data_IF_189171153497
#
_entry.id   IF_189171153497
#
_cell.length_a   1.000
_cell.length_b   1.000
_cell.length_c   1.000
_cell.angle_alpha   90.00
_cell.angle_beta   90.00
_cell.angle_gamma   90.00
#
_symmetry.space_group_name_H-M   'P 1'
#
loop_
_entity.id
_entity.type
_entity.pdbx_description
1 polymer ?
#
# COMPACT_ATOMS: atom_id res chain seq x y z
N UNK A 1 2.04 -0.86 10.38
CA UNK A 1 1.62 -0.66 9.64
C UNK A 1 0.75 1.00 10.14
N UNK A 2 -0.62 0.16 10.63
CA UNK A 2 -1.79 0.95 11.02
C UNK A 2 -1.20 2.05 13.15
N UNK A 3 -0.44 1.51 13.53
CA UNK A 3 -0.29 1.76 14.57
C UNK A 3 -0.03 3.41 15.22
N UNK A 4 0.61 3.99 14.15
CA UNK A 4 0.70 5.65 14.53
C UNK A 4 -0.71 6.49 14.10
N UNK A 5 -1.33 6.50 13.39
CA UNK A 5 -2.64 6.34 13.33
C UNK A 5 -3.59 6.05 14.21
N UNK A 6 -3.44 4.90 14.34
CA UNK A 6 -4.66 4.52 15.24
C UNK A 6 -4.53 5.53 16.80
N UNK A 7 -2.89 5.61 17.16
CA UNK A 7 -2.58 6.43 18.62
C UNK A 7 -3.12 7.52 18.37
N UNK A 8 -2.51 8.51 17.16
CA UNK A 8 -2.98 9.41 16.84
C UNK A 8 -4.63 9.98 17.11
N UNK A 9 -5.18 8.95 16.37
CA UNK A 9 -7.17 8.80 16.25
C UNK A 9 -8.04 8.42 17.75
N UNK A 10 -7.06 7.87 18.65
CA UNK A 10 -6.99 7.71 20.30
C UNK A 10 -6.85 8.58 20.62
N UNK A 11 -6.21 9.38 20.28
CA UNK A 11 -5.69 10.82 21.40
C UNK A 11 -6.52 11.89 20.70
N UNK A 12 -6.75 12.11 19.57
CA UNK A 12 -7.57 13.32 19.13
C UNK A 12 -9.07 12.93 18.83
N UNK A 13 -9.54 11.90 18.58
CA UNK A 13 -11.38 11.70 18.09
C UNK A 13 -11.40 10.20 18.45
N UNK A 14 -11.06 9.93 19.63
CA UNK A 14 -11.54 8.79 19.99
C UNK A 14 -13.29 8.10 19.78
N UNK A 15 -13.97 9.35 20.24
CA UNK A 15 -15.14 9.15 19.90
C UNK A 15 -16.21 9.15 18.12
N UNK A 16 -14.86 9.39 17.54
CA UNK A 16 -16.19 9.67 16.39
C UNK A 16 -16.42 8.29 15.59
N UNK A 17 -17.24 8.38 15.26
CA UNK A 17 -18.44 6.92 15.53
C UNK A 17 -17.72 6.01 13.99
N UNK A 18 -17.01 6.79 12.97
CA UNK A 18 -16.10 5.57 11.86
C UNK A 18 -14.89 5.27 12.43
N UNK A 19 -14.57 5.92 13.58
CA UNK A 19 -12.79 5.37 13.74
C UNK A 19 -13.32 4.23 14.69
N UNK A 20 -14.35 4.41 15.85
CA UNK A 20 -14.39 3.21 16.46
C UNK A 20 -15.16 1.89 15.68
N UNK A 21 -15.87 2.20 14.53
CA UNK A 21 -16.00 0.81 13.62
C UNK A 21 -14.16 0.38 12.75
N UNK A 22 -13.83 1.67 12.27
CA UNK A 22 -12.29 0.81 11.94
C UNK A 22 -11.59 0.24 13.68
N UNK A 23 -11.40 0.79 13.95
CA UNK A 23 -10.98 0.55 15.43
C UNK A 23 -11.09 -1.13 15.94
N UNK A 24 -12.22 -1.40 15.76
CA UNK A 24 -13.19 -2.84 16.25
C UNK A 24 -13.09 -3.40 14.95
N UNK A 25 -13.21 -3.13 13.42
CA UNK A 25 -12.32 -3.96 12.31
C UNK A 25 -10.98 -4.29 12.87
N UNK A 26 -9.78 -3.33 13.15
CA UNK A 26 -8.88 -3.79 13.40
C UNK A 26 -8.52 -4.69 14.19
N UNK A 27 -9.75 -5.58 15.74
CA UNK A 27 -9.50 -6.22 16.65
C UNK A 27 -9.79 -7.76 16.12
N UNK A 28 -11.07 -7.33 15.51
CA UNK A 28 -11.98 -8.97 14.73
C UNK A 28 -11.68 -9.18 13.71
N UNK A 29 -11.25 -8.41 12.64
CA UNK A 29 -10.55 -8.98 11.50
C UNK A 29 -9.88 -10.01 11.51
N UNK A 30 -8.69 -9.41 11.76
CA UNK A 30 -7.65 -10.75 11.92
C UNK A 30 -7.70 -12.03 12.75
N UNK A 31 -8.39 -12.02 13.89
CA UNK A 31 -8.85 -13.33 14.47
C UNK A 31 -9.62 -14.05 13.06
N UNK A 32 -10.90 -12.80 12.27
CA UNK A 32 -11.30 -13.91 11.46
C UNK A 32 -11.13 -15.05 10.65
N UNK A 33 -10.04 -13.57 9.76
CA UNK A 33 -9.28 -13.93 8.70
C UNK A 33 -8.23 -15.60 8.99
N UNK A 34 -7.47 -15.13 10.20
CA UNK A 34 -6.72 -16.04 10.60
C UNK A 34 -7.40 -17.57 10.76
N UNK A 35 -8.77 -17.58 11.24
CA UNK A 35 -9.56 -19.07 11.35
C UNK A 35 -9.92 -19.13 9.99
N UNK A 36 -9.87 -18.39 8.75
CA UNK A 36 -10.23 -19.39 8.12
C UNK A 36 -9.45 -19.66 6.94
N UNK A 37 -7.76 -19.57 7.36
CA UNK A 37 -6.85 -20.05 6.68
C UNK A 37 -6.29 -19.80 5.54
N UNK A 38 -7.35 -18.52 4.86
CA UNK A 38 -6.74 -17.98 3.44
C UNK A 38 -5.93 -17.50 2.93
N UNK A 39 -6.00 -16.16 4.67
CA UNK A 39 -4.86 -14.98 4.15
C UNK A 39 -3.98 -15.32 4.91
N UNK A 40 -2.73 -15.19 3.64
CA UNK A 40 -1.07 -14.94 4.13
C UNK A 40 -1.01 -14.19 5.50
N UNK A 41 -1.62 -12.96 5.45
CA UNK A 41 -1.16 -11.80 6.34
C UNK A 41 -2.04 -11.39 6.94
N UNK A 42 -3.02 -11.82 7.74
CA UNK A 42 -4.30 -10.93 8.35
C UNK A 42 -4.28 -9.82 8.78
N UNK A 43 -3.01 -8.77 9.06
CA UNK A 43 -3.20 -7.70 9.38
C UNK A 43 -2.96 -6.55 8.56
N UNK A 44 -4.32 -5.29 8.62
CA UNK A 44 -4.06 -4.03 7.81
C UNK A 44 -3.21 -2.96 7.69
N UNK A 45 -2.94 -2.61 6.76
CA UNK A 45 -2.24 -1.71 6.06
C UNK A 45 -2.76 0.05 6.24
N UNK A 46 -1.93 0.88 6.13
CA UNK A 46 -1.95 2.50 6.07
C UNK A 46 -3.58 2.75 5.62
N UNK A 47 -3.90 1.98 4.42
CA UNK A 47 -5.21 2.92 3.75
C UNK A 47 -6.42 2.30 4.76
N UNK A 48 -6.18 1.66 5.40
CA UNK A 48 -7.32 1.14 6.42
C UNK A 48 -7.86 2.21 7.32
N UNK A 49 -6.98 3.19 7.63
CA UNK A 49 -7.06 4.00 8.68
C UNK A 49 -7.31 5.49 7.81
N UNK A 50 -6.18 5.85 6.95
CA UNK A 50 -6.26 6.84 6.50
C UNK A 50 -7.37 7.79 6.04
N UNK A 51 -8.39 7.46 5.49
CA UNK A 51 -9.59 8.32 5.42
C UNK A 51 -10.12 8.57 6.15
N UNK A 52 -10.54 7.90 7.39
CA UNK A 52 -11.61 7.88 9.01
C UNK A 52 -10.56 9.50 9.32
N UNK A 53 -9.01 9.36 9.28
CA UNK A 53 -8.69 10.87 9.81
C UNK A 53 -8.84 11.93 8.77
N UNK A 54 -8.65 11.96 7.45
CA UNK A 54 -9.15 12.71 6.65
C UNK A 54 -10.81 13.17 6.45
N UNK A 55 -11.73 12.21 6.72
CA UNK A 55 -12.87 12.60 6.73
C UNK A 55 -13.53 13.14 8.34
N UNK A 56 -12.66 13.38 9.74
CA UNK A 56 -12.49 13.76 10.87
C UNK A 56 -12.39 15.52 10.66
N UNK A 57 -11.49 15.71 9.87
CA UNK A 57 -10.69 16.49 9.42
C UNK A 57 -11.58 17.77 8.67
N UNK A 58 -12.86 16.91 8.02
CA UNK A 58 -13.58 17.74 7.35
C UNK A 58 -13.47 17.63 5.45
N UNK A 59 -12.03 16.75 5.19
CA UNK A 59 -11.88 16.11 3.84
C UNK A 59 -12.59 15.44 3.33
N UNK A 60 -13.58 15.20 2.90
CA UNK A 60 -15.06 14.75 2.70
C UNK A 60 -14.67 14.10 0.99
N UNK A 61 -14.25 15.06 0.00
CA UNK A 61 -13.81 14.14 -1.33
C UNK A 61 -13.00 13.66 -1.83
N UNK A 62 -13.25 11.93 -1.51
CA UNK A 62 -12.33 10.52 -1.63
C UNK A 62 -12.02 10.70 -2.77
N UNK A 63 -12.42 11.14 -4.11
CA UNK A 63 -11.70 11.42 -5.28
C UNK A 63 -10.42 12.35 -5.04
N UNK A 64 -10.03 12.70 -4.31
CA UNK A 64 -8.93 13.91 -3.68
C UNK A 64 -7.99 13.12 -3.18
N UNK A 65 -8.06 12.31 -2.53
CA UNK A 65 -7.18 11.35 -1.64
C UNK A 65 -6.07 11.16 -2.16
N UNK A 66 -6.18 10.57 -3.85
CA UNK A 66 -4.93 10.17 -4.38
C UNK A 66 -4.13 11.02 -4.60
N UNK A 67 -4.47 12.74 -4.00
CA UNK A 67 -3.93 13.88 -4.58
C UNK A 67 -2.66 13.63 -3.60
N UNK A 68 -3.26 13.33 -2.29
CA UNK A 68 -2.53 14.06 -1.30
C UNK A 68 -1.20 12.77 -1.54
N UNK A 69 -1.62 10.84 -1.29
CA UNK A 69 -0.79 10.38 -1.91
C UNK A 69 0.05 10.86 -2.42
N UNK A 70 0.29 11.48 -3.78
CA UNK A 70 1.28 11.82 -5.08
C UNK A 70 1.80 12.95 -3.96
N UNK A 71 1.67 14.00 -3.14
CA UNK A 71 2.39 14.85 -2.86
C UNK A 71 3.24 14.13 -1.86
N UNK A 72 2.72 13.06 -1.13
CA UNK A 72 3.62 12.27 0.44
C UNK A 72 4.58 11.61 -0.80
N UNK A 73 4.12 11.14 -1.59
CA UNK A 73 5.26 10.31 -2.43
C UNK A 73 6.10 10.77 -2.87
N UNK A 74 6.10 12.56 -3.61
CA UNK A 74 6.92 13.11 -4.24
C UNK A 74 8.26 13.19 -3.00
N UNK A 75 8.01 13.68 -1.83
CA UNK A 75 9.17 13.40 -1.30
C UNK A 75 10.35 12.06 -1.43
N UNK A 76 9.94 10.99 -1.23
CA UNK A 76 10.68 9.59 -1.15
C UNK A 76 11.04 9.49 -3.10
N UNK A 77 10.41 9.55 -4.12
CA UNK A 77 10.39 9.13 -5.32
C UNK A 77 11.88 10.40 -5.63
N UNK A 78 11.29 11.50 -5.49
CA UNK A 78 12.43 12.29 -5.95
C UNK A 78 13.67 12.60 -5.10
N UNK A 79 14.20 12.57 -3.71
CA UNK A 79 15.16 11.81 -3.05
C UNK A 79 15.55 10.57 -3.89
N UNK A 80 15.50 9.73 -4.38
CA UNK A 80 15.96 8.26 -4.69
C UNK A 80 16.18 9.18 -6.53
N UNK A 81 15.34 9.70 -6.89
CA UNK A 81 15.82 10.25 -7.89
C UNK A 81 17.40 11.28 -7.75
N UNK A 82 17.18 12.37 -7.11
CA UNK A 82 18.59 12.58 -6.98
C UNK A 82 19.77 12.13 -6.82
N UNK A 83 19.61 10.84 -6.00
CA UNK A 83 20.77 9.92 -6.38
C UNK A 83 21.35 9.26 -6.93
N UNK A 84 19.96 8.87 -7.90
CA UNK A 84 20.15 7.99 -9.14
C UNK A 84 21.04 8.98 -10.13
N UNK A 85 21.27 10.09 -10.47
CA UNK A 85 21.81 11.38 -11.11
C UNK A 85 23.17 11.01 -10.39
N UNK A 86 23.12 11.20 -9.01
CA UNK A 86 24.41 11.63 -8.61
C UNK A 86 25.52 10.11 -8.47
N UNK A 87 25.03 8.97 -9.04
CA UNK A 87 25.24 7.90 -8.41
C UNK A 87 25.43 7.59 -10.52
N UNK A 88 24.90 8.06 -11.29
CA UNK A 88 25.41 7.76 -12.54
C UNK A 88 24.61 6.84 -13.27
N UNK A 89 23.18 6.37 -12.37
CA UNK A 89 22.74 4.87 -12.87
C UNK A 89 22.09 5.34 -14.62
N UNK A 90 22.24 3.82 -15.06
CA UNK A 90 22.19 3.80 -16.56
C UNK A 90 20.39 4.23 -16.62
N UNK A 91 19.79 4.10 -18.11
CA UNK A 91 19.03 3.74 -18.65
C UNK A 91 17.98 2.45 -18.19
N UNK A 92 17.05 2.36 -17.20
CA UNK A 92 16.13 0.87 -17.30
C UNK A 92 15.66 0.29 -18.98
N UNK A 93 16.25 -0.67 -19.17
CA UNK A 93 15.87 -1.19 -20.67
C UNK A 93 15.41 -2.63 -20.12
N UNK A 94 14.53 -2.95 -20.01
CA UNK A 94 13.82 -4.60 -19.44
C UNK A 94 14.21 -5.14 -21.05
N UNK A 95 13.94 -6.04 -21.02
CA UNK A 95 13.58 -7.22 -22.39
C UNK A 95 11.81 -7.55 -22.34
N UNK A 96 10.89 -7.30 -23.34
CA UNK A 96 9.71 -7.88 -23.04
C UNK A 96 10.04 -9.42 -23.78
N UNK A 97 8.97 -10.13 -23.98
CA UNK A 97 9.05 -11.10 -24.16
C UNK A 97 7.34 -11.92 -24.18
N UNK A 98 7.12 -11.91 -25.55
CA UNK A 98 5.80 -12.99 -25.87
C UNK A 98 5.71 -14.16 -25.22
N UNK A 99 4.51 -14.64 -25.17
CA UNK A 99 4.19 -15.79 -24.31
C UNK A 99 4.75 -17.21 -25.60
N UNK A 100 5.08 -16.87 -27.02
CA UNK A 100 5.25 -17.55 -27.98
C UNK A 100 7.05 -17.24 -27.65
N UNK A 101 7.49 -16.68 -27.40
CA UNK A 101 9.13 -16.61 -27.27
C UNK A 101 9.36 -17.20 -26.24
N UNK A 102 8.61 -17.16 -24.96
CA UNK A 102 8.78 -18.14 -23.79
C UNK A 102 8.56 -19.49 -23.94
N UNK A 103 7.45 -19.80 -24.43
CA UNK A 103 7.55 -21.05 -24.89
C UNK A 103 8.39 -21.91 -25.68
N UNK A 104 8.87 -21.05 -26.68
CA UNK A 104 9.99 -21.74 -27.87
C UNK A 104 11.26 -21.97 -27.23
N UNK A 105 11.53 -20.95 -25.74
CA UNK A 105 12.71 -20.90 -25.03
C UNK A 105 12.45 -21.76 -23.61
N UNK A 106 11.58 -22.59 -23.68
CA UNK A 106 11.40 -23.77 -22.88
C UNK A 106 11.24 -24.73 -23.76
N UNK A 107 10.50 -25.01 -24.66
CA UNK A 107 10.75 -26.61 -25.95
C UNK A 107 12.56 -26.53 -25.88
N UNK A 108 12.94 -25.46 -26.97
CA UNK A 108 14.40 -26.03 -26.54
C UNK A 108 15.56 -26.39 -25.56
N UNK A 109 14.91 -26.12 -24.54
CA UNK A 109 15.40 -26.34 -22.71
C UNK A 109 15.12 -27.97 -22.41
N UNK A 110 14.00 -28.27 -22.70
CA UNK A 110 13.21 -29.19 -22.60
C UNK A 110 13.58 -30.65 -23.30
N UNK A 111 14.62 -30.79 -24.46
CA UNK A 111 14.98 -31.73 -25.62
C UNK A 111 16.34 -31.93 -24.78
N UNK A 112 16.56 -32.09 -23.41
CA UNK A 112 17.66 -33.02 -23.04
C UNK A 112 17.25 -34.25 -22.08
#
# INVERSE_FOLDING_TARGET
GLHLPREFSQKHFPNFPLFKVVSQLYEVAPKVLTAQGKTKNPWPNVDAHSGVLLQYYGMTEMNYYTVLFGVSRALGVLSSLVWDRALGFPIERPKSLTTEAIKKELEKKGGH
#
